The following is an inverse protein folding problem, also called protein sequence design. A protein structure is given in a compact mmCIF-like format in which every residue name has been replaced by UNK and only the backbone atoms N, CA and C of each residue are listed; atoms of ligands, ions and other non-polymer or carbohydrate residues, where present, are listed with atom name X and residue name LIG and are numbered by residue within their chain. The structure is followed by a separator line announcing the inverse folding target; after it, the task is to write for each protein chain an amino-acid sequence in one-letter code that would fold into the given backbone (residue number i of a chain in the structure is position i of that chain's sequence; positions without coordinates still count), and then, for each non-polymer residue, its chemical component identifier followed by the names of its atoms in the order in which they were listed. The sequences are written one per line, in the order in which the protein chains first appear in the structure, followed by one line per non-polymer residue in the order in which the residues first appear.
data_IF_728271859545
#
_entry.id   IF_728271859545
#
_cell.length_a   1.000
_cell.length_b   1.000
_cell.length_c   1.000
_cell.angle_alpha   90.00
_cell.angle_beta   90.00
_cell.angle_gamma   90.00
#
_symmetry.space_group_name_H-M   'P 1'
#
loop_
_entity.id
_entity.type
_entity.pdbx_description
1 polymer ?
#
# COMPACT_ATOMS: atom_id res chain seq x y z
N UNK A 1 26.18 -7.39 14.20
CA UNK A 1 25.52 -7.46 13.03
C UNK A 1 24.36 -6.98 13.68
N UNK A 2 24.22 -5.74 14.16
CA UNK A 2 23.32 -4.81 14.67
C UNK A 2 22.98 -3.38 13.59
N UNK A 3 24.37 -3.01 13.21
CA UNK A 3 24.12 -1.68 12.39
C UNK A 3 23.67 -1.56 10.94
N UNK A 4 23.24 -2.83 10.02
CA UNK A 4 23.49 -2.78 8.87
C UNK A 4 21.23 -2.39 8.74
N UNK A 5 20.62 -3.12 10.25
CA UNK A 5 19.67 -2.87 10.12
C UNK A 5 18.49 -2.05 10.05
N UNK A 6 18.94 -1.13 10.97
CA UNK A 6 18.50 0.14 11.35
C UNK A 6 18.26 1.49 10.00
N UNK A 7 19.43 1.11 9.63
CA UNK A 7 19.31 1.95 7.71
C UNK A 7 18.27 2.15 7.34
N UNK A 8 17.29 0.87 6.79
CA UNK A 8 16.24 0.91 6.62
C UNK A 8 14.81 1.90 6.68
N UNK A 9 14.68 2.46 7.54
CA UNK A 9 13.73 3.64 8.63
C UNK A 9 13.80 4.48 7.76
N UNK A 10 15.26 5.50 7.18
CA UNK A 10 14.67 6.89 6.87
C UNK A 10 14.29 6.51 5.50
N UNK A 11 14.94 5.63 4.45
CA UNK A 11 14.75 5.29 3.16
C UNK A 11 12.85 5.59 2.57
N UNK A 12 12.51 5.00 2.77
CA UNK A 12 10.79 4.85 2.58
C UNK A 12 10.47 6.44 2.75
N UNK A 13 10.92 7.49 3.86
CA UNK A 13 10.38 8.55 4.05
C UNK A 13 11.08 9.45 3.24
N UNK A 14 11.87 9.24 2.88
CA UNK A 14 12.84 10.28 1.91
C UNK A 14 12.42 10.04 0.47
N UNK A 15 12.13 8.45 0.20
CA UNK A 15 11.30 8.14 -1.18
C UNK A 15 9.77 8.65 -1.26
N UNK A 16 9.35 8.89 -0.60
CA UNK A 16 7.57 9.47 -0.13
C UNK A 16 8.01 11.34 -0.31
N UNK A 17 8.77 12.01 -0.64
CA UNK A 17 8.57 13.68 -0.47
C UNK A 17 7.86 13.47 -2.09
N UNK A 18 8.17 13.14 -2.95
CA UNK A 18 7.00 13.17 -3.82
C UNK A 18 5.59 12.30 -3.79
N UNK A 19 4.40 13.04 -3.73
CA UNK A 19 3.74 12.53 -3.26
C UNK A 19 3.16 11.12 -4.63
N UNK A 20 3.82 11.21 -5.55
CA UNK A 20 3.71 10.39 -6.58
C UNK A 20 4.41 9.30 -6.26
N UNK A 21 5.62 8.97 -5.50
CA UNK A 21 6.64 7.97 -5.38
C UNK A 21 6.22 6.99 -4.11
N UNK A 22 5.38 7.63 -3.44
CA UNK A 22 4.76 6.79 -2.12
C UNK A 22 4.69 5.35 -2.50
N UNK A 23 3.80 5.11 -3.45
CA UNK A 23 3.52 3.77 -4.10
C UNK A 23 5.27 2.86 -4.14
N UNK A 24 5.75 3.55 -4.66
CA UNK A 24 7.06 2.41 -5.26
C UNK A 24 8.39 2.77 -3.97
N UNK A 25 8.31 3.80 -2.84
CA UNK A 25 8.94 3.61 -1.59
C UNK A 25 8.28 2.91 -0.79
N UNK A 26 6.69 2.80 -0.78
CA UNK A 26 6.45 1.57 0.40
C UNK A 26 6.61 0.25 -0.22
N UNK A 27 6.53 -0.02 -1.59
CA UNK A 27 6.82 -1.21 -2.30
C UNK A 27 8.12 -1.96 -2.00
N UNK A 28 9.32 -0.77 -2.24
CA UNK A 28 10.42 -1.25 -1.93
C UNK A 28 10.93 -1.23 -0.39
N UNK A 29 10.40 -0.29 0.13
CA UNK A 29 10.33 -0.67 1.97
C UNK A 29 9.82 -2.21 2.28
N UNK A 30 8.88 -2.81 2.01
CA UNK A 30 8.16 -3.89 2.28
C UNK A 30 9.17 -5.22 1.55
N UNK A 31 9.51 -4.96 -0.02
CA UNK A 31 10.82 -5.77 -0.48
C UNK A 31 11.85 -6.03 0.61
N UNK A 32 12.47 -4.95 0.91
CA UNK A 32 13.69 -5.22 1.97
C UNK A 32 13.10 -5.74 3.14
N UNK A 33 12.12 -5.73 3.93
CA UNK A 33 11.11 -5.92 4.82
C UNK A 33 11.45 -7.36 4.78
N UNK A 34 10.79 -8.01 3.78
CA UNK A 34 10.91 -9.38 3.29
C UNK A 34 11.98 -10.13 3.16
N UNK A 35 13.00 -9.12 3.08
CA UNK A 35 14.54 -10.41 2.94
C UNK A 35 15.02 -9.76 3.96
N UNK A 36 14.65 -9.30 4.55
CA UNK A 36 15.63 -8.59 6.40
C UNK A 36 15.96 -10.29 6.90
N UNK A 37 14.92 -11.29 6.94
CA UNK A 37 15.36 -12.82 7.28
C UNK A 37 16.19 -13.22 6.81
N UNK A 38 16.69 -13.13 5.25
CA UNK A 38 17.94 -13.69 4.24
C UNK A 38 18.97 -13.67 4.78
N UNK A 39 19.99 -15.02 5.20
CA UNK A 39 21.59 -14.66 5.93
C UNK A 39 22.41 -13.81 4.61
N UNK A 40 21.76 -14.21 3.48
CA UNK A 40 22.78 -13.56 1.97
C UNK A 40 22.01 -12.14 1.57
N UNK A 41 21.32 -10.99 2.61
CA UNK A 41 20.90 -10.30 1.91
C UNK A 41 22.11 -9.03 2.11
N UNK A 42 22.15 -8.49 0.43
CA UNK A 42 23.13 -7.22 0.10
C UNK A 42 22.95 -6.43 1.17
N UNK A 43 23.91 -4.81 0.94
CA UNK A 43 23.82 -3.58 1.62
C UNK A 43 21.86 -3.15 1.38
N UNK A 44 21.34 -3.50 2.58
CA UNK A 44 20.28 -2.63 2.58
C UNK A 44 19.53 -1.86 1.60
N UNK A 45 20.54 -0.69 1.92
CA UNK A 45 19.83 0.73 0.94
C UNK A 45 20.24 0.29 -0.82
N UNK A 46 21.42 -0.65 -1.39
CA UNK A 46 21.21 -0.68 -2.47
C UNK A 46 20.07 -1.76 -3.21
N UNK A 47 19.60 -2.67 -2.24
CA UNK A 47 18.17 -3.20 -2.43
C UNK A 47 16.99 -1.95 -2.50
N UNK A 48 16.98 -1.44 -1.74
CA UNK A 48 15.97 -0.34 -1.47
C UNK A 48 16.14 0.20 -3.28
N UNK A 49 16.81 0.97 -3.10
CA UNK A 49 17.05 1.79 -4.17
C UNK A 49 16.67 1.35 -5.97
N UNK A 50 17.41 -0.36 -5.94
CA UNK A 50 17.14 -1.08 -7.16
C UNK A 50 15.50 -1.83 -6.94
N UNK A 51 14.82 -2.21 -5.75
CA UNK A 51 13.08 -2.53 -6.19
C UNK A 51 12.73 -1.21 -6.24
N UNK A 52 12.92 -0.12 -5.68
CA UNK A 52 12.48 1.33 -6.45
C UNK A 52 12.65 1.57 -7.40
N UNK A 53 13.63 1.48 -8.24
CA UNK A 53 13.46 2.03 -9.77
C UNK A 53 13.11 0.41 -10.71
N UNK A 54 12.78 -0.75 -10.42
CA UNK A 54 12.18 -2.09 -11.21
C UNK A 54 10.63 -1.84 -10.64
N UNK A 55 9.94 -1.24 -9.80
CA UNK A 55 8.57 -1.36 -9.44
C UNK A 55 8.23 -0.22 -9.38
N UNK A 56 9.09 0.92 -9.95
CA UNK A 56 8.71 2.46 -9.65
C UNK A 56 7.68 2.65 -10.62
N UNK A 57 7.35 2.12 -11.83
CA UNK A 57 6.11 2.20 -12.79
C UNK A 57 4.55 1.23 -12.70
N UNK A 58 5.17 0.20 -12.22
CA UNK A 58 3.77 -0.62 -11.99
C UNK A 58 3.20 0.18 -10.74
N UNK A 59 4.24 0.53 -9.52
CA UNK A 59 3.62 1.01 -7.90
C UNK A 59 3.26 2.17 -8.07
N UNK A 60 3.54 3.24 -8.77
CA UNK A 60 3.19 4.08 -9.08
C UNK A 60 1.70 4.59 -9.71
N UNK A 61 1.94 3.56 -10.60
CA UNK A 61 0.75 3.60 -11.74
C UNK A 61 -0.34 3.11 -10.70
N UNK A 62 -0.52 1.60 -9.94
CA UNK A 62 -1.18 1.30 -9.08
C UNK A 62 -1.86 2.29 -8.06
N UNK A 63 -0.71 2.82 -7.52
CA UNK A 63 -0.96 3.99 -6.46
C UNK A 63 -1.71 5.55 -7.24
N UNK A 64 -1.56 5.95 -8.00
CA UNK A 64 -2.49 7.06 -9.14
C UNK A 64 -3.83 6.42 -8.93
N UNK A 65 -3.94 5.05 -9.53
CA UNK A 65 -5.38 4.29 -8.85
C UNK A 65 -6.40 4.60 -7.52
N UNK A 66 -5.48 4.16 -7.11
CA UNK A 66 -5.93 4.08 -5.31
C UNK A 66 -6.42 5.70 -4.97
N UNK A 67 -4.99 6.06 -5.33
CA UNK A 67 -5.84 8.09 -5.34
C UNK A 67 -6.72 8.71 -6.50
N UNK A 68 -7.20 8.24 -6.89
CA UNK A 68 -8.54 8.96 -7.98
C UNK A 68 -9.33 7.98 -7.39
N UNK A 69 -9.57 6.42 -7.07
CA UNK A 69 -10.57 5.96 -6.10
C UNK A 69 -11.02 6.33 -5.10
N UNK A 70 -9.37 6.82 -4.33
CA UNK A 70 -10.22 7.61 -2.68
C UNK A 70 -10.38 8.99 -2.98
N UNK A 71 -10.29 9.86 -3.96
CA UNK A 71 -11.02 10.84 -4.29
C UNK A 71 -11.98 11.33 -4.59
N UNK A 72 -12.67 10.38 -5.52
CA UNK A 72 -13.79 10.04 -5.86
C UNK A 72 -14.60 9.52 -4.36
N UNK A 73 -14.34 8.73 -3.44
CA UNK A 73 -14.94 8.26 -2.74
C UNK A 73 -14.98 9.28 -0.91
N UNK A 74 -13.73 9.96 -1.31
CA UNK A 74 -14.01 11.45 -0.19
C UNK A 74 -14.79 12.27 -0.69
N UNK A 75 -15.21 12.69 -2.16
CA UNK A 75 -16.06 13.60 -2.73
C UNK A 75 -17.34 12.89 -2.07
N UNK A 76 -17.70 11.52 -2.36
CA UNK A 76 -18.94 11.24 -2.34
C UNK A 76 -19.45 11.12 -1.00
N UNK A 77 -18.45 10.82 0.59
CA UNK A 77 -18.19 10.76 1.58
C UNK A 77 -18.98 12.28 2.41
N UNK A 78 -18.00 13.50 1.61
CA UNK A 78 -17.96 15.02 1.91
C UNK A 78 -19.77 15.18 1.56
N UNK A 79 -20.18 15.18 0.43
CA UNK A 79 -21.68 15.08 -0.15
C UNK A 79 -22.58 14.47 0.53
N UNK A 80 -22.19 12.83 1.49
CA UNK A 80 -23.33 12.29 2.12
C UNK A 80 -23.43 13.22 3.31
N UNK A 81 -22.41 13.45 4.09
CA UNK A 81 -22.17 14.07 5.30
C UNK A 81 -22.80 15.39 5.69
N UNK A 82 -22.28 16.22 4.53
CA UNK A 82 -22.48 17.95 4.80
C UNK A 82 -23.44 18.31 3.82
N UNK A 83 -23.97 17.59 3.03
CA UNK A 83 -25.33 18.30 1.70
C UNK A 83 -26.28 17.53 1.83
N UNK A 84 -25.95 16.26 1.75
CA UNK A 84 -27.29 15.42 1.86
C UNK A 84 -29.00 15.97 3.40
N UNK A 85 -29.49 16.43 2.55
CA UNK A 85 -30.75 16.62 3.88
C UNK A 85 -31.02 14.85 4.43
N UNK A 86 -30.76 14.90 5.77
CA UNK A 86 -30.73 13.41 6.58
C UNK A 86 -29.49 12.71 6.14
N UNK A 87 -28.48 12.47 7.04
CA UNK A 87 -27.50 11.74 7.66
C UNK A 87 -27.87 10.40 7.52
N UNK A 88 -27.49 9.75 6.16
CA UNK A 88 -28.41 8.82 5.93
C UNK A 88 -27.36 7.29 6.28
N UNK A 89 -27.60 6.69 7.46
CA UNK A 89 -26.62 5.99 8.46
C UNK A 89 -25.80 4.88 7.51
N UNK A 90 -26.75 4.43 6.98
CA UNK A 90 -26.69 3.37 5.80
C UNK A 90 -24.99 3.81 4.78
N UNK A 91 -25.27 4.69 3.90
CA UNK A 91 -24.79 5.12 3.41
C UNK A 91 -22.96 5.85 3.74
N UNK A 92 -23.16 6.14 5.14
CA UNK A 92 -22.09 6.34 5.88
C UNK A 92 -21.19 5.61 6.35
N UNK A 93 -21.61 4.43 6.63
CA UNK A 93 -21.25 2.97 7.21
C UNK A 93 -20.80 1.99 6.23
N UNK A 94 -21.46 2.07 4.46
CA UNK A 94 -21.01 1.78 3.03
C UNK A 94 -19.87 2.28 2.53
N UNK A 95 -19.91 3.58 3.21
CA UNK A 95 -18.58 4.44 2.48
C UNK A 95 -18.05 3.63 3.27
N UNK A 96 -17.78 3.96 4.73
CA UNK A 96 -16.75 3.68 5.56
C UNK A 96 -15.71 1.87 5.16
N UNK A 97 -17.05 1.18 4.80
CA UNK A 97 -16.58 -0.03 4.81
C UNK A 97 -15.81 -0.60 3.31
N UNK A 98 -16.13 0.64 2.20
CA UNK A 98 -15.34 0.44 1.05
C UNK A 98 -14.21 1.33 1.40
N UNK A 99 -14.08 2.09 1.87
CA UNK A 99 -12.72 2.99 2.54
C UNK A 99 -11.63 1.61 3.22
N UNK A 100 -12.27 1.09 4.20
CA UNK A 100 -11.60 0.12 4.85
C UNK A 100 -11.15 -1.46 3.88
N UNK A 101 -11.97 -1.83 2.86
CA UNK A 101 -11.87 -2.57 1.84
C UNK A 101 -10.33 -1.63 0.86
N UNK A 102 -10.48 -0.95 0.24
CA UNK A 102 -9.89 -0.32 -0.26
C UNK A 102 -8.36 0.05 0.47
N UNK A 103 -8.48 0.36 1.62
CA UNK A 103 -7.33 0.42 2.11
C UNK A 103 -6.33 -0.75 2.57
N UNK A 104 -7.20 -1.52 2.85
CA UNK A 104 -7.06 -3.11 3.07
C UNK A 104 -6.29 -3.70 1.68
N UNK A 105 -6.67 -3.44 0.50
CA UNK A 105 -6.16 -4.03 -0.91
C UNK A 105 -5.05 -3.44 -1.11
N UNK A 106 -4.74 -1.77 -0.99
CA UNK A 106 -3.58 -1.28 -1.46
C UNK A 106 -2.44 -1.62 -0.33
N UNK A 107 -2.22 -2.08 0.81
CA UNK A 107 -1.41 -3.02 1.84
C UNK A 107 -0.95 -4.01 1.05
N UNK A 108 -1.93 -4.99 0.76
CA UNK A 108 -1.20 -6.09 0.12
C UNK A 108 -1.17 -6.03 -1.09
N UNK A 109 -1.78 -5.33 -2.58
CA UNK A 109 -1.08 -5.02 -3.87
C UNK A 109 0.25 -4.53 -3.55
N UNK A 110 0.73 -3.60 -2.61
CA UNK A 110 2.33 -3.05 -2.72
C UNK A 110 3.19 -4.05 -2.08
N UNK A 111 2.92 -5.20 -1.48
CA UNK A 111 3.46 -6.06 -0.51
C UNK A 111 3.62 -6.92 -2.11
N UNK A 112 2.97 -7.01 -2.78
CA UNK A 112 2.68 -8.03 -3.81
C UNK A 112 4.00 -7.84 -5.01
N UNK A 113 3.44 -6.28 -5.17
CA UNK A 113 4.33 -5.98 -6.45
C UNK A 113 6.10 -6.09 -5.88
N UNK A 114 6.41 -5.82 -4.38
CA UNK A 114 7.82 -5.53 -4.46
C UNK A 114 8.26 -7.49 -4.24
N UNK A 115 7.00 -8.51 -4.28
CA UNK A 115 7.50 -9.85 -4.17
C UNK A 115 8.11 -11.09 -4.97
N UNK A 116 6.58 -9.92 -5.75
CA UNK A 116 6.18 -11.10 -7.34
C UNK A 116 6.38 -10.53 -8.68
N UNK A 117 6.67 -10.95 -9.65
CA UNK A 117 6.68 -10.40 -10.97
C UNK A 117 5.44 -11.07 -11.75
N UNK A 118 4.39 -10.33 -11.31
CA UNK A 118 3.23 -10.43 -12.04
C UNK A 118 2.73 -9.23 -12.46
N UNK A 119 1.64 -9.38 -13.54
CA UNK A 119 0.64 -8.44 -14.05
C UNK A 119 0.01 -7.61 -12.93
N UNK A 120 -0.73 -6.29 -13.16
CA UNK A 120 -1.32 -5.57 -12.50
C UNK A 120 -2.59 -6.06 -12.20
N UNK A 121 -3.35 -6.35 -12.82
CA UNK A 121 -3.94 -7.47 -12.73
C UNK A 121 -4.15 -8.17 -11.91
N UNK A 122 -3.24 -9.08 -12.24
CA UNK A 122 -3.16 -10.34 -11.02
C UNK A 122 -2.54 -9.78 -9.78
N UNK A 123 -1.89 -9.14 -9.67
CA UNK A 123 -1.75 -8.18 -8.38
C UNK A 123 -2.49 -7.75 -7.51
N UNK A 124 -3.47 -7.50 -8.02
CA UNK A 124 -5.19 -6.58 -7.59
C UNK A 124 -5.77 -7.53 -7.18
N UNK A 125 -6.22 -8.93 -8.03
CA UNK A 125 -6.79 -9.93 -7.77
C UNK A 125 -6.28 -10.21 -6.25
N UNK A 126 -5.15 -10.60 -6.76
CA UNK A 126 -4.91 -11.76 -5.21
C UNK A 126 -4.67 -10.91 -4.45
N UNK A 127 -4.39 -9.21 -4.27
CA UNK A 127 -4.42 -8.43 -3.05
C UNK A 127 -6.12 -8.28 -2.47
N UNK A 128 -7.24 -8.47 -3.02
CA UNK A 128 -8.16 -8.60 -2.92
C UNK A 128 -9.00 -9.68 -2.57
N UNK A 129 -8.45 -11.00 -2.85
CA UNK A 129 -8.20 -11.90 -1.96
C UNK A 129 -7.34 -12.32 -1.01
N UNK A 130 -5.98 -12.19 -0.58
CA UNK A 130 -5.87 -11.79 0.54
C UNK A 130 -6.51 -10.80 1.95
N UNK A 131 -6.71 -9.47 1.29
CA UNK A 131 -7.37 -8.47 1.94
C UNK A 131 -8.85 -9.31 2.76
N UNK A 132 -9.41 -10.20 2.11
CA UNK A 132 -10.66 -10.60 2.36
C UNK A 132 -10.42 -12.06 3.10
N UNK A 133 -9.40 -12.86 2.66
CA UNK A 133 -8.87 -14.26 3.30
C UNK A 133 -7.95 -14.14 4.10
N UNK A 134 -7.65 -13.08 4.56
CA UNK A 134 -6.68 -13.39 5.50
C UNK A 134 -7.05 -12.17 6.89
N UNK A 135 -8.35 -11.95 6.97
CA UNK A 135 -8.49 -11.01 7.80
C UNK A 135 -8.16 -10.89 9.09
N UNK A 136 -7.30 -11.58 9.78
CA UNK A 136 -6.63 -11.37 10.97
C UNK A 136 -5.51 -10.83 11.00
N UNK A 137 -4.80 -11.03 9.63
CA UNK A 137 -3.61 -10.19 9.13
C UNK A 137 -3.37 -8.58 8.81
N UNK A 138 -4.41 -9.25 7.89
CA UNK A 138 -5.55 -7.35 7.27
C UNK A 138 -5.60 -6.58 8.27
N UNK A 139 -6.30 -7.24 9.74
CA UNK A 139 -6.40 -6.60 10.70
C UNK A 139 -5.03 -6.07 11.74
N UNK A 140 -4.33 -6.53 11.44
CA UNK A 140 -2.98 -6.69 12.29
C UNK A 140 -2.18 -5.34 11.63
N UNK A 141 -2.05 -5.40 10.46
CA UNK A 141 -1.75 -4.38 9.47
C UNK A 141 -2.29 -3.07 9.49
N UNK A 142 -3.91 -3.02 10.14
CA UNK A 142 -4.03 -1.61 10.65
C UNK A 142 -3.63 -1.18 12.44
N UNK A 143 -3.27 -1.75 12.56
CA UNK A 143 -2.92 -1.73 14.05
C UNK A 143 -1.24 -1.20 14.19
N UNK A 144 -0.10 -1.81 12.86
CA UNK A 144 0.84 -1.58 13.08
C UNK A 144 1.51 -0.20 12.14
#
# INVERSE_FOLDING_TARGET
MGGAKIFIFPLPYLGCIPVVTIGASVTAGMYCMSKMHDPESMIITVEYFHAFAVNFKKATLVWILFLFIGFIGAGDLFYAVRVADGGNLFFFLFALILLFVLISVMFWVFLLIGRYENSIQEHLKNALLLAVGRLPRTLLMWIV
#
